data_IF_024025145755
#
_entry.id   IF_024025145755
#
_cell.length_a   1.000
_cell.length_b   1.000
_cell.length_c   1.000
_cell.angle_alpha   90.00
_cell.angle_beta   90.00
_cell.angle_gamma   90.00
#
_symmetry.space_group_name_H-M   'P 1'
#
loop_
_entity.id
_entity.type
_entity.pdbx_description
1 polymer ?
#
# COMPACT_ATOMS: atom_id res chain seq x y z
N UNK A 1 -7.94 13.78 -6.61
CA UNK A 1 -8.53 13.98 -5.10
C UNK A 1 -7.60 14.46 -4.15
N UNK A 2 -6.91 15.82 -3.45
CA UNK A 2 -5.69 15.90 -2.74
C UNK A 2 -5.70 15.00 -1.93
N UNK A 3 -4.04 14.67 -2.44
CA UNK A 3 -3.51 13.50 -0.76
C UNK A 3 -3.88 13.91 0.57
N UNK A 4 -3.57 15.23 0.29
CA UNK A 4 -3.83 16.18 1.93
C UNK A 4 -5.57 15.61 2.24
N UNK A 5 -6.38 15.40 1.80
CA UNK A 5 -7.38 15.18 2.36
C UNK A 5 -7.56 13.47 2.56
N UNK A 6 -7.42 12.26 1.61
CA UNK A 6 -7.18 11.51 1.68
C UNK A 6 -6.38 10.92 2.77
N UNK A 7 -5.36 11.77 2.85
CA UNK A 7 -4.04 11.00 4.03
C UNK A 7 -4.64 10.89 5.37
N UNK A 8 -5.76 11.76 5.37
CA UNK A 8 -6.33 12.38 7.15
C UNK A 8 -7.11 11.02 7.09
N UNK A 9 -7.69 9.99 6.14
CA UNK A 9 -7.78 8.74 6.64
C UNK A 9 -7.20 7.62 6.76
N UNK A 10 -5.86 7.76 7.29
CA UNK A 10 -4.81 6.98 7.91
C UNK A 10 -5.24 7.28 8.76
N UNK A 11 -5.09 8.27 9.67
CA UNK A 11 -4.48 8.55 10.83
C UNK A 11 -5.69 7.84 11.99
N UNK A 12 -5.38 6.98 12.96
CA UNK A 12 -6.03 6.30 13.77
C UNK A 12 -6.41 4.93 13.06
N UNK A 13 -5.64 4.47 12.40
CA UNK A 13 -5.48 3.21 11.69
C UNK A 13 -4.52 2.31 12.50
N UNK A 14 -4.84 1.07 12.39
CA UNK A 14 -3.36 0.44 12.61
C UNK A 14 -3.15 -0.14 11.60
N UNK A 15 -1.71 -0.30 10.80
CA UNK A 15 -0.91 -1.24 9.84
C UNK A 15 -0.53 -2.56 10.02
N UNK A 16 -1.85 -3.32 9.58
CA UNK A 16 -1.66 -4.74 9.46
C UNK A 16 -0.84 -5.34 8.52
N UNK A 17 -0.26 -5.12 7.74
CA UNK A 17 0.34 -5.51 6.43
C UNK A 17 0.62 -4.12 5.17
N UNK A 18 1.75 -4.35 4.59
CA UNK A 18 2.49 -3.28 3.82
C UNK A 18 2.86 -3.88 2.10
N UNK A 19 2.39 -3.65 1.20
CA UNK A 19 2.54 -3.93 -0.11
C UNK A 19 3.45 -3.15 -0.86
N UNK A 20 4.20 -3.68 -1.42
CA UNK A 20 5.20 -2.44 -2.50
C UNK A 20 4.81 -3.45 -4.02
N UNK A 21 4.54 -2.56 -4.97
CA UNK A 21 4.12 -2.58 -6.18
C UNK A 21 5.17 -1.74 -7.40
N UNK A 22 5.84 -2.84 -8.15
CA UNK A 22 6.25 -1.84 -9.36
C UNK A 22 5.82 -2.75 -10.64
N UNK A 23 5.83 -1.48 -11.50
CA UNK A 23 6.05 -1.88 -12.75
C UNK A 23 6.72 -1.16 -13.77
N UNK A 24 6.16 -1.16 -15.23
CA UNK A 24 6.96 -0.43 -16.65
C UNK A 24 5.89 1.01 -17.09
N UNK A 25 4.73 0.63 -16.65
CA UNK A 25 3.80 1.69 -16.75
C UNK A 25 3.05 2.23 -16.04
N UNK A 26 2.91 3.70 -15.87
CA UNK A 26 2.65 4.05 -14.69
C UNK A 26 0.88 3.39 -14.02
N UNK A 27 1.43 4.05 -12.77
CA UNK A 27 1.72 4.02 -11.79
C UNK A 27 3.25 3.03 -11.88
N UNK A 28 4.48 3.78 -11.77
CA UNK A 28 5.54 3.46 -12.19
C UNK A 28 6.18 2.13 -10.26
N UNK A 29 5.37 2.79 -9.17
CA UNK A 29 6.29 2.30 -8.09
C UNK A 29 4.43 2.68 -6.99
N UNK A 30 4.01 1.94 -6.50
CA UNK A 30 2.79 1.95 -5.91
C UNK A 30 3.29 1.32 -4.48
N UNK A 31 2.65 2.03 -2.82
CA UNK A 31 2.55 1.36 -2.00
C UNK A 31 1.40 1.47 -0.87
N UNK A 32 0.83 -0.11 -1.00
CA UNK A 32 -0.16 -0.36 -0.19
C UNK A 32 0.20 -0.57 1.29
N UNK A 33 -0.85 0.52 2.27
CA UNK A 33 -0.79 0.09 3.81
C UNK A 33 -2.34 -0.43 3.58
N UNK A 34 -2.37 -2.13 4.13
CA UNK A 34 -3.33 -2.57 4.44
C UNK A 34 -3.88 -2.48 6.05
N UNK A 35 -4.84 -2.20 6.38
CA UNK A 35 -5.46 -1.55 7.97
C UNK A 35 -5.95 -3.19 8.49
N UNK A 36 -5.82 -3.20 9.85
CA UNK A 36 -6.43 -4.24 10.46
C UNK A 36 -8.01 -4.40 10.66
N UNK A 37 -8.88 -3.07 9.96
CA UNK A 37 -9.92 -2.55 9.62
C UNK A 37 -10.95 -3.29 8.57
N UNK A 38 -9.96 -3.98 7.62
CA UNK A 38 -9.97 -4.71 6.17
C UNK A 38 -10.27 -3.54 5.61
N UNK A 39 -9.11 -2.40 5.16
CA UNK A 39 -9.58 -1.54 4.54
C UNK A 39 -7.92 -1.15 4.03
N UNK A 40 -7.79 -0.59 2.80
CA UNK A 40 -6.20 -0.25 2.67
C UNK A 40 -6.12 1.21 1.87
N UNK A 41 -5.31 1.48 1.88
CA UNK A 41 -4.61 3.14 1.48
C UNK A 41 -3.61 2.86 0.30
N UNK A 42 -3.56 3.27 -0.92
CA UNK A 42 -2.34 3.15 -2.16
C UNK A 42 -1.72 4.44 -1.91
N UNK A 43 -0.29 4.73 -1.60
CA UNK A 43 0.30 5.85 -2.28
C UNK A 43 1.44 5.55 -3.66
N UNK A 44 0.86 6.04 -4.53
CA UNK A 44 1.43 5.75 -6.00
C UNK A 44 2.13 7.03 -6.65
N UNK A 45 3.11 6.35 -7.46
CA UNK A 45 3.98 7.28 -8.53
C UNK A 45 3.88 6.98 -9.96
N UNK A 46 4.16 7.77 -11.01
CA UNK A 46 5.09 7.80 -12.24
C UNK A 46 7.24 7.87 -11.93
N UNK A 47 7.01 8.70 -10.74
CA UNK A 47 8.69 9.28 -10.67
C UNK A 47 9.38 8.70 -9.06
N UNK A 48 10.55 8.94 -9.41
CA UNK A 48 10.92 8.36 -7.63
C UNK A 48 10.20 9.61 -6.34
N UNK A 49 9.30 9.79 -6.04
CA UNK A 49 8.42 10.32 -5.31
C UNK A 49 7.34 10.16 -5.51
N UNK A 50 6.67 10.09 -4.39
CA UNK A 50 5.20 10.19 -3.63
C UNK A 50 4.47 10.96 -4.44
N UNK A 51 3.06 10.56 -5.92
CA UNK A 51 2.53 11.67 -6.75
C UNK A 51 1.30 12.09 -5.93
N UNK A 52 0.75 11.12 -5.59
CA UNK A 52 -0.35 10.61 -5.05
C UNK A 52 -0.51 9.87 -4.41
N UNK A 53 -2.04 9.80 -3.45
CA UNK A 53 -2.62 8.41 -3.05
C UNK A 53 -4.30 8.34 -3.41
N UNK A 54 -4.73 7.07 -3.17
CA UNK A 54 -5.96 6.68 -3.38
C UNK A 54 -7.20 7.42 -2.39
N UNK A 55 -8.04 7.05 -2.17
CA UNK A 55 -8.97 7.30 -1.21
C UNK A 55 -8.98 6.15 -0.05
N UNK A 56 -9.32 5.78 1.12
CA UNK A 56 -9.67 4.73 1.65
C UNK A 56 -10.53 3.68 1.05
N UNK A 57 -9.81 2.67 0.73
CA UNK A 57 -10.24 1.72 -0.11
C UNK A 57 -11.55 0.12 0.89
N UNK A 58 -11.87 -0.43 0.82
CA UNK A 58 -12.46 -1.74 1.03
C UNK A 58 -11.47 -2.48 0.63
N UNK A 59 -11.28 -3.79 1.57
CA UNK A 59 -10.44 -4.63 1.38
C UNK A 59 -9.01 -4.92 1.59
N UNK A 60 -8.22 -6.41 2.07
CA UNK A 60 -7.48 -6.58 3.09
C UNK A 60 -6.15 -7.03 1.52
N UNK A 61 -5.17 -7.54 2.27
CA UNK A 61 -4.19 -8.22 1.52
C UNK A 61 -4.65 -9.27 0.39
N UNK A 62 -5.56 -9.68 0.34
CA UNK A 62 -5.49 -10.52 -1.34
C UNK A 62 -6.65 -9.83 -2.10
N UNK A 63 -7.34 -8.49 -1.55
CA UNK A 63 -7.68 -7.51 -2.45
C UNK A 63 -6.33 -6.92 -3.32
N UNK A 64 -5.63 -6.37 -2.56
CA UNK A 64 -4.22 -5.58 -2.75
C UNK A 64 -3.53 -6.63 -3.61
N UNK A 65 -3.57 -7.51 -3.40
CA UNK A 65 -2.53 -8.81 -4.71
C UNK A 65 -2.88 -8.81 -5.81
N UNK A 66 -4.36 -8.60 -5.73
CA UNK A 66 -5.01 -9.23 -7.42
C UNK A 66 -5.33 -7.73 -7.62
N UNK A 67 -5.34 -6.67 -6.90
CA UNK A 67 -5.55 -4.78 -7.79
C UNK A 67 -4.58 -4.57 -8.38
N UNK A 68 -4.49 -4.76 -9.66
CA UNK A 68 -3.84 -4.03 -10.98
C UNK A 68 -4.08 -4.65 -12.03
N UNK A 69 -3.66 -4.49 -12.96
CA UNK A 69 -3.61 -5.20 -14.48
C UNK A 69 -1.76 -5.27 -14.51
N UNK A 70 -1.48 -6.48 -15.09
CA UNK A 70 -0.36 -6.95 -15.84
C UNK A 70 0.34 -5.36 -16.45
N UNK A 71 1.51 -4.78 -16.49
CA UNK A 71 2.58 -5.51 -15.57
C UNK A 71 3.06 -4.87 -14.46
N UNK A 72 1.84 -5.31 -13.80
CA UNK A 72 2.33 -4.52 -11.84
C UNK A 72 3.01 -5.34 -11.21
N UNK A 73 3.81 -5.63 -10.26
CA UNK A 73 4.85 -6.72 -9.79
C UNK A 73 4.81 -6.37 -8.13
N UNK A 74 4.36 -7.21 -7.76
CA UNK A 74 4.50 -7.29 -6.21
C UNK A 74 6.33 -7.28 -5.82
N UNK A 75 6.77 -6.37 -5.09
CA UNK A 75 8.59 -6.93 -4.79
C UNK A 75 8.35 -6.46 -3.55
N UNK A 76 7.58 -6.21 -2.70
CA UNK A 76 7.96 -6.45 -1.25
C UNK A 76 6.11 -6.50 -0.60
N UNK A 77 6.17 -7.60 0.46
CA UNK A 77 5.02 -7.73 1.11
C UNK A 77 5.65 -8.23 2.62
N UNK A 78 4.95 -7.27 3.49
CA UNK A 78 4.99 -7.20 5.01
C UNK A 78 3.76 -7.86 5.87
N UNK A 79 3.68 -8.63 6.63
CA UNK A 79 2.36 -8.61 7.17
C UNK A 79 2.66 -8.48 8.46
N UNK A 80 1.76 -8.33 9.94
CA UNK A 80 2.01 -8.11 10.76
C UNK A 80 2.50 -9.72 11.77
N UNK A 81 1.94 -10.74 11.07
CA UNK A 81 2.27 -12.20 11.48
C UNK A 81 3.69 -12.57 11.24
N UNK A 82 4.04 -12.07 9.98
CA UNK A 82 5.30 -12.41 9.28
C UNK A 82 6.86 -11.07 9.87
N UNK A 83 6.32 -10.57 10.75
CA UNK A 83 7.03 -9.68 11.33
C UNK A 83 8.05 -10.23 12.86
N UNK A 84 9.04 -11.21 12.08
CA UNK A 84 9.74 -11.65 13.02
C UNK A 84 10.44 -10.46 13.76
N UNK A 85 10.56 -10.78 15.17
CA UNK A 85 10.59 -10.02 16.21
C UNK A 85 12.56 -9.82 16.50
N UNK A 86 13.03 -10.26 15.48
CA UNK A 86 14.71 -11.09 15.22
C UNK A 86 15.61 -9.63 15.06
N UNK A 87 14.88 -8.81 14.31
CA UNK A 87 15.47 -7.17 14.37
C UNK A 87 15.86 -6.40 15.91
N UNK A 88 15.73 -7.31 16.58
CA UNK A 88 16.46 -6.75 18.40
C UNK A 88 18.33 -7.36 17.91
N UNK A 89 19.02 -5.97 17.58
CA UNK A 89 20.64 -5.53 18.15
C UNK A 89 20.84 -4.27 18.14
#
# INVERSE_FOLDING_TARGET
>A
MHIKTAAKGIVGKTISGLVVKEGPTGPKSQVYLIFDDNTYFEFFSSSYWIQSGSQICPGGIDEVREFGNDPQRIIFEATAEGLDTSMGK
#
